data_IF_129512109860
#
_entry.id   IF_129512109860
#
_cell.length_a   1.000
_cell.length_b   1.000
_cell.length_c   1.000
_cell.angle_alpha   90.00
_cell.angle_beta   90.00
_cell.angle_gamma   90.00
#
_symmetry.space_group_name_H-M   'P 1'
#
loop_
_entity.id
_entity.type
_entity.pdbx_description
1 polymer ?
#
# COMPACT_ATOMS: atom_id res chain seq x y z
N UNK A 1 1.45 1.45 -8.84
CA UNK A 1 0.65 1.76 -9.66
C UNK A 1 0.59 -0.58 -9.61
N UNK A 2 -0.61 -0.97 -9.57
CA UNK A 2 -0.65 -2.63 -9.27
C UNK A 2 -1.01 -3.37 -10.30
N UNK A 3 -0.52 -4.32 -11.08
CA UNK A 3 -1.78 -5.40 -11.62
C UNK A 3 -2.10 -6.82 -11.02
N UNK A 4 -3.32 -6.84 -11.15
CA UNK A 4 -4.43 -8.16 -10.40
C UNK A 4 -4.66 -9.28 -11.06
N UNK A 5 -5.04 -9.99 -10.30
CA UNK A 5 -4.97 -11.51 -10.97
C UNK A 5 -6.10 -11.91 -10.16
N UNK A 6 -7.61 -12.22 -10.45
CA UNK A 6 -8.54 -12.72 -9.18
C UNK A 6 -8.58 -11.43 -8.09
N UNK A 7 -8.81 -10.91 -7.78
CA UNK A 7 -8.33 -10.00 -6.62
C UNK A 7 -7.09 -9.74 -5.81
N UNK A 8 -6.42 -9.97 -6.48
CA UNK A 8 -4.84 -10.50 -6.26
C UNK A 8 -3.96 -9.79 -6.42
N UNK A 9 -2.97 -8.66 -5.95
CA UNK A 9 -2.03 -8.08 -6.73
C UNK A 9 -0.66 -9.07 -7.29
N UNK A 10 -0.75 -9.34 -8.51
CA UNK A 10 0.34 -9.89 -8.58
C UNK A 10 1.53 -9.37 -9.00
N UNK A 11 1.38 -7.84 -9.60
CA UNK A 11 2.57 -7.08 -9.80
C UNK A 11 2.90 -5.89 -9.33
N UNK A 12 3.35 -5.05 -8.74
CA UNK A 12 3.24 -3.88 -8.16
C UNK A 12 4.79 -2.81 -8.60
N UNK A 13 4.81 -1.83 -8.71
CA UNK A 13 5.33 -1.14 -8.00
C UNK A 13 5.42 0.43 -8.08
N UNK A 14 6.37 0.77 -7.07
CA UNK A 14 6.40 2.00 -6.16
C UNK A 14 6.29 3.03 -6.81
N UNK A 15 5.53 4.36 -6.61
CA UNK A 15 5.56 5.67 -7.36
C UNK A 15 5.46 6.45 -6.62
N UNK A 16 5.98 7.55 -7.08
CA UNK A 16 5.83 9.16 -5.91
C UNK A 16 4.69 9.68 -7.28
N UNK A 17 3.56 9.87 -6.71
CA UNK A 17 1.86 10.72 -7.60
C UNK A 17 1.14 11.66 -6.58
N UNK A 18 2.13 12.76 -6.82
CA UNK A 18 1.36 14.31 -6.16
C UNK A 18 0.24 14.05 -5.76
N UNK A 19 -0.79 13.99 -6.81
CA UNK A 19 -2.38 13.72 -6.87
C UNK A 19 -2.91 12.72 -5.91
N UNK A 20 -2.10 11.99 -5.69
CA UNK A 20 -2.61 10.11 -4.59
C UNK A 20 -2.23 11.05 -3.51
N UNK A 21 -0.35 11.85 -3.22
CA UNK A 21 0.35 12.44 -1.69
C UNK A 21 -1.50 13.36 -1.26
N UNK A 22 -1.84 14.51 -1.94
CA UNK A 22 -2.81 15.49 -1.63
C UNK A 22 -4.38 14.69 -1.22
N UNK A 23 -4.39 13.72 -2.25
CA UNK A 23 -5.77 13.09 -1.64
C UNK A 23 -5.74 12.34 -0.36
N UNK A 24 -4.58 11.50 0.17
CA UNK A 24 -4.17 10.89 1.36
C UNK A 24 -4.28 12.01 2.52
N UNK A 25 -3.65 13.22 2.40
CA UNK A 25 -3.58 14.15 3.39
C UNK A 25 -5.17 14.76 3.42
N UNK A 26 -5.82 15.11 2.54
CA UNK A 26 -7.29 15.36 2.53
C UNK A 26 -8.15 14.26 2.74
N UNK A 27 -7.83 12.81 2.82
CA UNK A 27 -8.57 11.94 3.69
C UNK A 27 -8.29 11.47 5.27
N UNK A 28 -7.19 11.58 5.65
CA UNK A 28 -6.17 12.18 6.92
C UNK A 28 -7.08 12.76 8.16
N UNK A 29 -7.16 14.27 7.02
CA UNK A 29 -7.18 15.14 7.67
C UNK A 29 -9.38 15.14 7.64
N UNK A 30 -9.69 15.11 6.98
CA UNK A 30 -11.35 14.32 7.39
C UNK A 30 -11.57 13.34 8.66
N UNK A 31 -11.10 12.06 8.25
CA UNK A 31 -11.36 10.93 8.57
C UNK A 31 -10.78 10.46 10.17
N UNK A 32 -9.86 11.39 10.16
CA UNK A 32 -8.25 11.10 11.18
C UNK A 32 -8.60 9.68 11.60
N UNK A 33 -7.84 8.95 10.95
CA UNK A 33 -8.13 7.23 11.13
C UNK A 33 -6.96 6.67 11.95
N UNK A 34 -6.99 5.84 12.97
CA UNK A 34 -6.51 5.49 14.11
C UNK A 34 -5.54 4.26 13.40
N UNK A 35 -4.03 4.31 13.18
CA UNK A 35 -3.51 3.16 12.39
C UNK A 35 -3.09 3.31 10.70
N UNK A 36 -2.88 2.06 10.46
CA UNK A 36 -3.24 2.06 9.25
C UNK A 36 -4.09 1.56 8.17
N UNK A 37 -4.04 2.07 6.71
CA UNK A 37 -5.54 1.89 6.14
C UNK A 37 -4.83 1.94 4.57
N UNK A 38 -5.87 1.38 3.84
CA UNK A 38 -5.22 1.45 2.23
C UNK A 38 -5.94 1.81 1.93
N UNK A 39 -5.92 2.86 0.49
CA UNK A 39 -6.53 3.51 -0.56
C UNK A 39 -6.77 2.99 -1.35
N UNK A 40 -7.97 2.44 -1.93
CA UNK A 40 -7.78 1.80 -3.76
C UNK A 40 -8.72 3.13 -4.44
N UNK A 41 -7.88 3.02 -5.38
CA UNK A 41 -8.31 4.15 -6.08
C UNK A 41 -7.54 3.96 -7.89
N UNK A 42 -8.62 4.38 -9.16
CA UNK A 42 -7.85 5.06 -10.52
C UNK A 42 -7.58 6.15 -10.68
N UNK A 43 -6.64 6.32 -11.67
CA UNK A 43 -6.20 7.72 -11.90
C UNK A 43 -6.79 8.00 -13.62
N UNK A 44 -8.28 9.02 -13.94
CA UNK A 44 -8.25 8.92 -15.32
C UNK A 44 -7.93 10.63 -15.30
N UNK A 45 -7.98 11.03 -16.39
CA UNK A 45 -7.33 12.10 -16.70
C UNK A 45 -6.78 12.83 -15.67
N UNK A 46 -5.73 12.40 -15.33
CA UNK A 46 -5.34 13.39 -13.80
C UNK A 46 -6.05 13.36 -12.54
N UNK A 47 -7.04 12.60 -12.58
CA UNK A 47 -8.26 12.93 -11.37
C UNK A 47 -8.30 11.67 -10.76
N UNK A 48 -7.96 11.49 -9.65
CA UNK A 48 -7.96 10.17 -8.82
C UNK A 48 -9.50 9.78 -7.97
N UNK A 49 -10.15 8.59 -8.73
CA UNK A 49 -10.75 8.15 -8.68
C UNK A 49 -10.80 7.02 -7.57
N UNK A 50 -11.50 7.38 -5.81
CA UNK A 50 -11.25 6.43 -4.48
C UNK A 50 -12.63 5.54 -4.98
N UNK A 51 -12.04 4.02 -5.20
CA UNK A 51 -13.55 3.24 -4.97
C UNK A 51 -13.87 1.86 -3.97
N UNK A 52 -12.08 2.06 -2.82
CA UNK A 52 -12.51 1.18 -1.60
C UNK A 52 -11.41 2.07 -0.87
N UNK A 53 -11.64 1.93 0.79
CA UNK A 53 -10.44 2.22 1.75
C UNK A 53 -11.07 1.21 3.11
N UNK A 54 -9.84 0.42 2.74
CA UNK A 54 -9.57 -0.41 3.86
C UNK A 54 -8.84 0.03 5.29
N UNK A 55 -9.60 -0.04 6.66
CA UNK A 55 -8.62 0.21 7.61
C UNK A 55 -7.94 -0.94 7.81
N UNK A 56 -7.04 -1.21 7.21
CA UNK A 56 -6.66 -2.75 7.43
C UNK A 56 -5.05 -2.35 6.36
N UNK A 57 -3.59 -3.44 7.06
CA UNK A 57 -2.59 -3.23 5.84
C UNK A 57 -3.30 -3.61 4.08
N UNK A 58 -2.60 -3.14 3.62
CA UNK A 58 -2.34 -3.98 2.23
C UNK A 58 -1.89 -5.38 2.29
N UNK A 59 -2.28 -5.69 1.11
CA UNK A 59 -1.59 -7.37 0.70
C UNK A 59 -0.58 -7.18 -0.06
N UNK A 60 -0.42 -6.21 -0.59
CA UNK A 60 1.40 -5.59 -0.82
C UNK A 60 2.29 -4.74 0.42
N UNK A 61 2.06 -4.95 1.85
CA UNK A 61 2.61 -4.92 2.40
C UNK A 61 3.93 -5.07 2.23
N UNK A 62 4.88 -6.13 1.69
CA UNK A 62 5.85 -6.34 1.68
C UNK A 62 6.99 -5.38 1.08
N UNK A 63 5.80 -4.77 -0.38
CA UNK A 63 6.91 -3.91 -0.94
C UNK A 63 6.73 -2.53 0.06
N UNK A 64 5.98 -2.24 0.52
CA UNK A 64 6.05 -1.14 1.21
C UNK A 64 7.43 -1.59 2.00
N UNK A 65 7.32 -2.38 2.56
CA UNK A 65 8.35 -2.83 3.72
C UNK A 65 9.76 -2.51 2.95
N UNK A 66 10.26 -3.43 2.14
CA UNK A 66 11.00 -3.33 1.11
C UNK A 66 11.32 -1.92 0.57
N UNK A 67 10.46 -0.68 0.17
CA UNK A 67 10.37 0.26 -0.44
C UNK A 67 11.08 1.36 0.94
N UNK A 68 11.02 0.61 2.10
CA UNK A 68 11.96 1.35 3.28
C UNK A 68 10.84 2.07 4.46
N UNK A 69 9.43 1.67 4.12
CA UNK A 69 8.15 1.67 5.36
C UNK A 69 7.84 0.43 5.68
N UNK A 70 8.69 0.49 7.07
CA UNK A 70 7.77 -0.50 7.98
C UNK A 70 6.51 0.33 8.63
N UNK A 71 5.80 -0.39 7.85
CA UNK A 71 4.33 0.14 8.46
C UNK A 71 3.92 -0.66 9.40
N UNK A 72 4.27 -1.66 10.07
CA UNK A 72 4.14 -2.30 11.53
C UNK A 72 4.59 -1.70 12.33
N UNK A 73 5.81 -1.09 12.06
CA UNK A 73 6.67 -1.03 13.38
C UNK A 73 5.85 0.44 13.69
N UNK A 74 5.24 1.56 12.74
CA UNK A 74 4.99 2.93 12.67
C UNK A 74 3.39 2.38 13.68
N UNK A 75 2.66 1.43 12.74
CA UNK A 75 1.51 1.16 14.03
C UNK A 75 1.53 0.95 15.35
N UNK A 76 2.68 -0.13 15.50
CA UNK A 76 3.11 -0.36 17.22
C UNK A 76 3.57 1.21 18.01
N UNK A 77 3.67 1.64 17.44
CA UNK A 77 5.11 2.74 17.96
C UNK A 77 4.17 4.05 18.45
N UNK A 78 3.88 4.76 19.20
CA UNK A 78 3.36 6.63 19.48
C UNK A 78 3.62 7.57 18.56
N UNK A 79 5.01 7.62 17.96
CA UNK A 79 5.31 8.25 17.23
C UNK A 79 4.96 8.59 15.52
N UNK A 80 3.59 9.33 15.80
CA UNK A 80 3.57 9.67 14.75
C UNK A 80 4.28 10.95 13.91
N UNK A 81 4.97 10.59 12.96
CA UNK A 81 5.56 11.24 11.98
C UNK A 81 4.23 12.33 11.18
N UNK A 82 3.78 13.26 11.14
CA UNK A 82 2.95 14.15 10.80
C UNK A 82 3.44 14.17 9.45
N UNK A 83 3.96 13.52 8.28
CA UNK A 83 4.50 13.92 7.32
C UNK A 83 4.78 12.76 5.83
N UNK A 84 5.01 12.64 5.01
CA UNK A 84 5.46 11.51 3.97
C UNK A 84 6.62 10.74 4.50
N UNK A 85 6.88 9.30 4.60
CA UNK A 85 8.27 9.24 4.86
C UNK A 85 8.66 9.20 3.38
N UNK A 86 9.88 8.89 3.08
CA UNK A 86 10.96 8.45 2.14
C UNK A 86 10.83 7.44 1.30
N UNK A 87 10.72 7.11 0.98
CA UNK A 87 10.54 5.35 0.26
C UNK A 87 11.24 5.29 -1.21
N UNK A 88 11.81 4.04 -1.11
CA UNK A 88 12.36 4.06 -3.15
C UNK A 88 11.37 3.81 -3.94
N UNK A 89 11.40 4.79 -4.59
CA UNK A 89 10.60 4.99 -5.95
C UNK A 89 10.83 3.98 -7.35
N UNK A 90 10.24 3.17 -7.97
CA UNK A 90 10.21 2.60 -9.25
C UNK A 90 11.00 1.00 -8.39
N UNK A 91 11.00 0.36 -7.32
CA UNK A 91 10.95 -0.68 -6.99
C UNK A 91 9.66 -1.86 -7.16
N UNK A 92 9.85 -2.68 -7.99
CA UNK A 92 8.89 -3.52 -8.40
C UNK A 92 8.89 -5.03 -7.57
N UNK A 93 7.68 -5.31 -7.46
CA UNK A 93 7.71 -6.61 -7.06
C UNK A 93 6.91 -7.51 -7.95
N UNK A 94 6.49 -8.78 -7.84
CA UNK A 94 6.43 -9.69 -8.46
C UNK A 94 5.95 -10.85 -7.54
N UNK A 95 4.87 -11.42 -7.51
CA UNK A 95 4.23 -12.36 -6.66
C UNK A 95 3.78 -13.89 -7.40
N UNK A 96 4.83 -14.76 -6.82
CA UNK A 96 4.52 -16.03 -7.49
C UNK A 96 3.81 -16.83 -6.39
N UNK A 97 3.65 -17.84 -6.70
CA UNK A 97 3.09 -19.18 -6.19
C UNK A 97 3.68 -20.10 -5.90
N UNK A 98 3.85 -21.02 -4.77
CA UNK A 98 4.95 -22.13 -4.52
C UNK A 98 4.29 -23.22 -3.95
N UNK A 99 4.18 -24.58 -4.17
CA UNK A 99 3.95 -25.43 -3.74
C UNK A 99 4.46 -26.50 -2.93
N UNK A 100 4.50 -26.57 -1.41
CA UNK A 100 5.05 -27.64 -0.49
C UNK A 100 4.47 -28.95 -0.57
N UNK A 101 4.80 -29.81 -0.79
CA UNK A 101 4.59 -31.05 -0.41
C UNK A 101 5.18 -32.10 0.45
N UNK A 102 4.17 -32.19 1.30
CA UNK A 102 4.73 -33.16 2.44
C UNK A 102 3.74 -33.92 2.41
N UNK A 103 3.96 -35.55 2.85
CA UNK A 103 3.11 -36.75 2.94
C UNK A 103 3.68 -37.68 3.92
N UNK A 104 2.50 -38.42 4.44
CA UNK A 104 2.91 -39.67 5.22
C UNK A 104 4.00 -40.86 4.35
N UNK A 105 4.73 -41.56 4.98
CA UNK A 105 5.58 -42.18 4.66
C UNK A 105 4.78 -43.41 4.84
#
# INVERSE_FOLDING_TARGET
EIIQKRGITISAVTRKVEVIEKLCYAIVDKFKPCGSFNVQLIIQDGVPYVFEINPRFSTTIALTMEAGINEIELSLSDKHSGGLLPFTEGLVMSRYYDQLFWGAK
#
